data_IF_982834585450
#
_entry.id   IF_982834585450
#
_cell.length_a   1.000
_cell.length_b   1.000
_cell.length_c   1.000
_cell.angle_alpha   90.00
_cell.angle_beta   90.00
_cell.angle_gamma   90.00
#
_symmetry.space_group_name_H-M   'P 1'
#
loop_
_entity.id
_entity.type
_entity.pdbx_description
1 polymer ?
#
# COMPACT_ATOMS: atom_id res chain seq x y z
N UNK A 1 -12.68 -21.62 -9.84
CA UNK A 1 -11.86 -22.84 -10.84
C UNK A 1 -12.19 -23.92 -10.70
N UNK A 2 -13.02 -24.46 -9.66
CA UNK A 2 -13.45 -25.54 -9.30
C UNK A 2 -12.06 -26.74 -8.90
N UNK A 3 -10.93 -25.87 -8.59
CA UNK A 3 -10.06 -26.67 -8.01
C UNK A 3 -10.19 -27.31 -6.88
N UNK A 4 -9.59 -28.20 -6.12
CA UNK A 4 -9.27 -28.75 -4.92
C UNK A 4 -8.13 -28.36 -4.60
N UNK A 5 -7.98 -27.33 -3.12
CA UNK A 5 -6.95 -26.45 -2.93
C UNK A 5 -6.66 -28.26 -1.93
N UNK A 6 -5.16 -28.57 -2.24
CA UNK A 6 -4.72 -29.77 -1.14
C UNK A 6 -3.87 -28.97 -0.11
N UNK A 7 -3.34 -28.36 -0.18
CA UNK A 7 -2.04 -27.42 0.96
C UNK A 7 -1.99 -26.02 0.07
N UNK A 8 -1.01 -25.61 1.08
CA UNK A 8 -0.29 -24.23 0.85
C UNK A 8 1.16 -24.84 0.86
N UNK A 9 1.90 -24.42 -0.02
CA UNK A 9 3.56 -24.68 -0.39
C UNK A 9 3.69 -23.42 0.44
N UNK A 10 5.41 -23.53 1.07
CA UNK A 10 5.74 -22.85 2.28
C UNK A 10 7.31 -22.76 2.09
N UNK A 11 7.95 -22.01 2.07
CA UNK A 11 9.20 -21.86 2.81
C UNK A 11 10.21 -21.13 3.85
N UNK A 12 10.58 -21.15 4.74
CA UNK A 12 11.11 -20.70 5.21
C UNK A 12 11.52 -19.13 5.05
N UNK A 13 11.43 -18.32 6.02
CA UNK A 13 12.83 -16.75 6.16
C UNK A 13 13.09 -16.51 7.10
N UNK A 14 14.03 -15.53 6.54
CA UNK A 14 15.10 -15.17 7.66
C UNK A 14 14.63 -13.63 7.15
N UNK A 15 15.02 -12.61 8.57
CA UNK A 15 14.88 -11.05 8.02
C UNK A 15 16.22 -10.63 8.31
N UNK A 16 16.99 -9.92 7.40
CA UNK A 16 18.46 -9.84 7.46
C UNK A 16 18.17 -8.14 7.43
N UNK A 17 19.22 -7.00 8.55
CA UNK A 17 18.71 -6.04 8.45
C UNK A 17 20.26 -5.25 7.55
N UNK A 18 19.59 -4.57 6.23
CA UNK A 18 21.05 -3.98 5.47
C UNK A 18 20.48 -2.40 5.22
N UNK A 19 21.49 -1.75 5.91
CA UNK A 19 21.80 -0.53 6.44
C UNK A 19 20.13 0.53 6.79
N UNK A 20 19.63 -0.41 7.94
CA UNK A 20 18.75 -0.28 8.45
C UNK A 20 17.38 -0.93 8.16
N UNK A 21 17.31 -1.30 6.77
CA UNK A 21 16.23 -1.48 6.12
C UNK A 21 16.28 -3.15 6.28
N UNK A 22 14.92 -3.69 7.04
CA UNK A 22 14.96 -5.25 6.87
C UNK A 22 14.45 -5.87 5.95
N UNK A 23 15.10 -7.06 5.54
CA UNK A 23 14.88 -7.53 3.75
C UNK A 23 14.45 -8.99 4.60
N UNK A 24 13.07 -9.63 3.95
CA UNK A 24 13.36 -10.72 3.83
C UNK A 24 13.38 -11.30 2.89
N UNK A 25 14.78 -13.04 3.20
CA UNK A 25 15.17 -13.91 2.15
C UNK A 25 14.76 -15.02 2.88
N UNK A 26 14.60 -15.95 1.46
CA UNK A 26 13.76 -17.36 1.76
C UNK A 26 15.00 -18.57 2.28
N UNK A 27 14.98 -19.21 2.15
CA UNK A 27 15.99 -20.01 2.95
C UNK A 27 15.59 -21.20 2.24
N UNK A 28 17.02 -21.60 1.27
CA UNK A 28 16.65 -22.83 0.39
C UNK A 28 16.76 -24.11 0.90
N UNK A 29 15.91 -24.88 0.29
CA UNK A 29 15.79 -26.20 0.43
C UNK A 29 14.79 -26.28 1.68
N UNK A 30 14.14 -25.27 2.32
CA UNK A 30 12.96 -25.44 3.42
C UNK A 30 11.82 -25.68 2.62
N UNK A 31 11.47 -25.48 1.70
CA UNK A 31 10.19 -25.80 0.94
C UNK A 31 9.74 -27.29 0.93
N UNK A 32 8.46 -26.96 1.93
CA UNK A 32 6.63 -27.71 2.30
C UNK A 32 6.14 -26.96 1.84
N UNK A 33 4.57 -28.34 2.12
CA UNK A 33 3.67 -28.20 1.67
C UNK A 33 2.70 -28.66 2.86
N UNK A 34 2.16 -27.81 3.25
CA UNK A 34 1.33 -27.92 4.75
C UNK A 34 -0.20 -28.06 4.11
N UNK A 35 -0.91 -29.38 4.34
CA UNK A 35 -1.68 -29.72 3.91
C UNK A 35 -2.74 -29.19 4.41
N UNK A 36 -3.99 -29.03 3.77
CA UNK A 36 -5.34 -27.98 4.14
C UNK A 36 -6.41 -28.01 3.30
N UNK A 37 -7.57 -27.89 3.79
CA UNK A 37 -8.59 -28.07 2.90
C UNK A 37 -9.15 -26.73 2.76
N UNK A 38 -8.13 -25.85 3.45
CA UNK A 38 -9.13 -24.39 2.66
C UNK A 38 -7.71 -24.02 3.44
N UNK A 39 -7.26 -22.73 2.59
CA UNK A 39 -6.10 -21.57 2.66
C UNK A 39 -7.11 -20.43 2.36
N UNK A 40 -7.12 -19.43 3.63
CA UNK A 40 -7.40 -18.06 3.64
C UNK A 40 -6.35 -17.00 4.04
N UNK A 41 -6.55 -16.53 2.68
CA UNK A 41 -5.32 -15.67 2.54
C UNK A 41 -5.73 -14.09 3.23
N UNK A 42 -5.06 -13.37 4.46
CA UNK A 42 -5.31 -12.42 5.20
C UNK A 42 -4.04 -11.42 5.36
N UNK A 43 -2.96 -10.65 3.75
CA UNK A 43 -2.15 -10.52 3.74
C UNK A 43 -2.17 -9.21 3.60
N UNK A 44 -3.39 -8.19 4.12
CA UNK A 44 -3.94 -6.85 4.29
C UNK A 44 -3.75 -6.78 2.47
N UNK A 45 -3.47 -5.41 2.27
CA UNK A 45 -3.54 -3.91 1.01
C UNK A 45 -2.23 -4.15 0.08
N UNK A 46 -2.25 -4.18 -0.74
CA UNK A 46 -1.09 -3.81 -1.67
C UNK A 46 -0.70 -1.95 -1.96
N UNK A 47 -1.90 -1.99 -2.46
CA UNK A 47 -2.05 -0.20 -3.07
C UNK A 47 -3.33 -0.13 -3.09
N UNK A 48 -4.01 1.06 -3.75
CA UNK A 48 -5.45 1.34 -4.45
C UNK A 48 -5.59 1.13 -5.07
N UNK A 49 -6.51 0.72 -5.79
CA UNK A 49 -7.32 -0.23 -7.04
C UNK A 49 -6.76 1.02 -8.10
N UNK A 50 -6.24 0.69 -8.87
CA UNK A 50 -5.49 1.36 -9.94
C UNK A 50 -6.08 1.80 -11.28
N UNK A 51 -7.26 0.96 -11.92
CA UNK A 51 -8.30 1.49 -12.71
C UNK A 51 -9.49 1.93 -12.61
N UNK A 52 -9.83 2.68 -12.98
CA UNK A 52 -11.15 3.67 -12.78
C UNK A 52 -10.45 4.99 -12.33
N UNK A 53 -11.08 6.15 -10.93
CA UNK A 53 -10.59 6.90 -11.24
C UNK A 53 -9.12 7.45 -10.85
N UNK A 54 -7.71 6.38 -10.64
CA UNK A 54 -6.80 6.62 -10.88
C UNK A 54 -6.08 6.90 -12.20
N UNK A 55 -6.20 6.13 -12.72
CA UNK A 55 -6.02 5.59 -14.39
C UNK A 55 -6.75 7.23 -15.12
N UNK A 56 -8.05 7.12 -14.89
CA UNK A 56 -9.07 8.45 -15.53
C UNK A 56 -8.18 9.67 -15.71
N UNK A 57 -7.51 9.90 -14.58
CA UNK A 57 -7.24 11.24 -13.78
C UNK A 57 -5.56 11.33 -14.43
N UNK A 58 -4.98 10.47 -14.68
CA UNK A 58 -3.65 10.39 -15.15
C UNK A 58 -3.06 10.60 -13.78
N UNK A 59 -3.99 10.07 -12.34
CA UNK A 59 -2.39 10.29 -11.28
C UNK A 59 -1.06 9.82 -11.55
N UNK A 60 -0.19 10.63 -11.01
CA UNK A 60 1.38 10.33 -10.80
C UNK A 60 1.15 9.41 -9.19
N UNK A 61 1.75 8.06 -9.69
CA UNK A 61 2.32 7.15 -8.74
C UNK A 61 3.37 6.68 -7.86
N UNK A 62 3.58 6.45 -6.78
CA UNK A 62 5.24 6.18 -5.80
C UNK A 62 5.21 4.95 -6.66
N UNK A 63 6.98 4.92 -6.18
CA UNK A 63 6.77 3.14 -6.54
C UNK A 63 6.37 2.03 -5.82
N UNK A 64 5.62 2.65 -5.14
CA UNK A 64 4.64 1.21 -4.55
C UNK A 64 3.54 1.10 -4.61
N UNK A 65 3.15 1.78 -5.75
CA UNK A 65 1.56 1.99 -6.40
C UNK A 65 0.68 2.59 -5.58
N UNK A 66 1.17 3.72 -5.31
CA UNK A 66 0.21 4.67 -3.97
C UNK A 66 0.32 5.87 -4.48
N UNK A 67 -0.37 6.84 -4.46
CA UNK A 67 -0.61 8.20 -5.20
C UNK A 67 0.21 9.17 -4.83
N UNK A 68 0.99 9.39 -5.31
CA UNK A 68 2.17 10.30 -5.73
C UNK A 68 1.92 11.69 -4.91
N UNK A 69 2.46 12.11 -3.94
CA UNK A 69 1.63 13.74 -3.44
C UNK A 69 2.88 14.44 -2.90
N UNK A 70 3.02 15.95 -3.13
CA UNK A 70 4.06 16.92 -2.60
C UNK A 70 3.65 17.07 -0.91
N UNK A 71 4.66 18.02 -0.55
CA UNK A 71 4.39 17.88 1.07
C UNK A 71 2.82 18.87 1.72
N UNK A 72 2.18 19.60 0.80
CA UNK A 72 1.18 19.85 0.85
C UNK A 72 -0.33 19.02 0.33
N UNK A 73 -0.08 17.56 0.04
CA UNK A 73 -0.76 16.79 -0.41
C UNK A 73 -1.40 16.91 -1.54
N UNK A 74 -0.86 17.84 -2.40
CA UNK A 74 -1.69 17.91 -3.82
C UNK A 74 -0.97 17.09 -4.61
N UNK A 75 -1.96 16.29 -5.93
CA UNK A 75 -1.17 15.45 -6.59
C UNK A 75 -0.74 16.22 -7.66
N UNK A 76 -0.32 15.66 -9.01
CA UNK A 76 0.12 16.21 -10.31
C UNK A 76 -1.01 16.83 -11.20
N UNK A 77 -2.18 16.52 -10.30
CA UNK A 77 -3.18 17.20 -11.18
C UNK A 77 -4.19 18.67 -10.26
N UNK A 78 -3.96 20.04 -10.97
CA UNK A 78 -4.72 21.09 -10.16
C UNK A 78 -5.49 21.12 -9.71
N UNK A 79 -5.88 21.70 -8.39
CA UNK A 79 -6.61 21.13 -7.39
C UNK A 79 -7.36 19.56 -6.95
N UNK A 80 -6.35 19.01 -7.09
CA UNK A 80 -6.43 17.62 -6.65
C UNK A 80 -6.03 16.52 -5.22
N UNK A 81 -6.20 16.58 -4.14
CA UNK A 81 -5.32 16.20 -3.12
C UNK A 81 -5.74 14.67 -3.10
N UNK A 82 -4.94 14.50 -2.05
CA UNK A 82 -5.06 12.82 -1.49
C UNK A 82 -3.97 12.57 -0.25
N UNK A 83 -4.60 12.07 0.63
CA UNK A 83 -4.16 11.39 1.83
C UNK A 83 -4.66 10.43 2.40
N UNK A 84 -3.88 9.69 3.67
CA UNK A 84 -4.22 8.48 4.35
C UNK A 84 -3.43 7.11 3.66
N UNK A 85 -4.02 6.38 3.39
CA UNK A 85 -3.90 4.67 2.86
C UNK A 85 -3.59 5.11 1.62
N UNK A 86 -4.46 5.95 0.52
CA UNK A 86 -4.35 5.85 -0.95
C UNK A 86 -2.84 6.69 -1.44
N UNK A 87 -2.01 7.05 -0.37
CA UNK A 87 -0.44 7.94 -0.17
C UNK A 87 0.64 7.44 0.31
N UNK A 88 -0.15 6.79 1.84
CA UNK A 88 1.14 6.08 2.44
C UNK A 88 0.74 4.44 2.72
N UNK A 89 0.04 3.57 1.58
CA UNK A 89 -0.01 2.48 1.95
C UNK A 89 -1.00 2.01 3.35
N UNK A 90 -1.85 1.04 3.05
CA UNK A 90 -2.72 0.69 4.35
C UNK A 90 -2.07 0.45 5.65
N UNK A 91 -2.39 1.20 6.09
CA UNK A 91 -1.86 1.10 7.94
C UNK A 91 -2.72 1.46 8.46
N UNK A 92 -2.64 1.95 10.16
CA UNK A 92 -3.70 2.05 11.15
C UNK A 92 -4.48 3.29 10.86
N UNK A 93 -5.97 3.20 11.14
CA UNK A 93 -6.79 4.03 11.57
C UNK A 93 -6.32 5.51 11.50
N UNK A 94 -5.70 5.37 12.61
CA UNK A 94 -5.46 6.47 13.59
C UNK A 94 -4.09 7.41 12.79
N UNK A 95 -3.35 6.98 11.71
CA UNK A 95 -2.71 7.34 11.23
C UNK A 95 -3.17 7.71 9.54
N UNK A 96 -4.28 7.14 9.09
CA UNK A 96 -5.36 7.81 8.24
C UNK A 96 -5.98 8.94 8.21
N UNK A 97 -6.23 8.90 9.33
CA UNK A 97 -7.47 10.27 10.48
C UNK A 97 -6.01 11.72 10.17
N UNK A 98 -5.02 10.99 10.93
CA UNK A 98 -3.77 12.17 11.09
C UNK A 98 -3.25 12.64 9.95
N UNK A 99 -3.00 12.15 8.53
CA UNK A 99 -2.98 12.16 7.06
C UNK A 99 -3.87 13.28 7.08
N UNK A 100 -5.35 12.90 7.08
CA UNK A 100 -6.41 13.59 6.21
C UNK A 100 -6.52 14.84 7.52
N UNK A 101 -6.09 14.62 8.22
CA UNK A 101 -6.15 16.38 9.16
C UNK A 101 -5.66 17.44 8.80
N UNK A 102 -4.03 16.29 8.27
CA UNK A 102 -3.06 17.66 7.90
C UNK A 102 -3.58 17.99 6.51
N UNK A 103 -3.94 17.23 5.53
CA UNK A 103 -4.34 18.14 4.27
C UNK A 103 -5.25 18.63 4.17
N UNK A 104 -6.16 18.76 4.77
CA UNK A 104 -7.19 19.36 5.28
C UNK A 104 -6.72 21.14 6.18
N UNK A 105 -6.20 20.86 6.30
CA UNK A 105 -5.06 22.16 6.61
C UNK A 105 -4.44 22.94 5.41
N UNK A 106 -3.20 21.99 5.14
CA UNK A 106 -3.09 22.26 3.50
C UNK A 106 -3.66 22.62 2.29
N UNK A 107 -4.80 22.23 2.27
CA UNK A 107 -6.11 22.66 1.52
C UNK A 107 -6.66 24.22 1.75
N UNK A 108 -7.25 24.14 3.53
CA UNK A 108 -7.26 25.20 3.93
C UNK A 108 -6.49 26.82 3.28
N UNK A 109 -5.11 26.35 3.82
CA UNK A 109 -4.35 27.05 3.15
C UNK A 109 -4.46 27.50 1.56
N UNK A 110 -4.08 26.39 0.85
CA UNK A 110 -4.82 27.04 -0.83
C UNK A 110 -5.46 27.84 -0.86
N UNK A 111 -6.51 27.44 -0.25
CA UNK A 111 -8.11 27.97 -0.78
C UNK A 111 -7.69 29.67 -0.30
N UNK A 112 -7.40 29.66 0.95
CA UNK A 112 -6.88 31.29 1.20
C UNK A 112 -6.25 32.03 0.41
N UNK A 113 -5.02 31.45 -0.33
CA UNK A 113 -4.54 31.95 -1.14
C UNK A 113 -4.45 32.20 -2.57
N UNK A 114 -5.55 31.25 -3.04
CA UNK A 114 -6.40 31.83 -4.30
C UNK A 114 -7.42 32.98 -4.31
#
# INVERSE_FOLDING_TARGET
>A
DGKITRGAEVEDVIWENINGKYLMKPVSGTRRVIEADMVLLALGFVHPVLEGLISEMGLELDNRKNIKVNNAFSTNIPKVFAAGDSVSGASLVVNAIASGRKAAREIDKYLRST
#
